data_IF_202599858499
#
_entry.id   IF_202599858499
#
_cell.length_a   1.000
_cell.length_b   1.000
_cell.length_c   1.000
_cell.angle_alpha   90.00
_cell.angle_beta   90.00
_cell.angle_gamma   90.00
#
_symmetry.space_group_name_H-M   'P 1'
#
loop_
_entity.id
_entity.type
_entity.pdbx_description
1 polymer ?
#
# COMPACT_ATOMS: atom_id res chain seq x y z
N UNK A 1 -24.98 -36.87 -12.01
CA UNK A 1 -25.83 -36.02 -10.22
C UNK A 1 -25.76 -37.61 -9.68
N UNK A 2 -25.60 -37.78 -8.75
CA UNK A 2 -25.96 -37.50 -7.50
C UNK A 2 -24.96 -37.54 -6.26
N UNK A 3 -24.58 -36.13 -5.76
CA UNK A 3 -25.63 -35.91 -4.10
C UNK A 3 -24.95 -36.75 -2.93
N UNK A 4 -24.22 -36.51 -1.99
CA UNK A 4 -23.69 -36.90 -1.18
C UNK A 4 -24.70 -37.01 0.15
N UNK A 5 -25.44 -38.54 0.67
CA UNK A 5 -25.85 -38.46 1.64
C UNK A 5 -25.22 -39.14 2.73
N UNK A 6 -25.15 -38.25 4.16
CA UNK A 6 -24.69 -38.35 6.14
C UNK A 6 -24.97 -39.82 5.94
N UNK A 7 -24.19 -40.24 7.04
CA UNK A 7 -24.01 -41.70 7.83
C UNK A 7 -22.87 -41.33 8.84
N UNK A 8 -22.94 -40.80 9.65
CA UNK A 8 -23.30 -41.80 11.47
C UNK A 8 -21.49 -42.29 11.54
N UNK A 9 -21.38 -41.56 12.72
CA UNK A 9 -20.22 -41.72 13.62
C UNK A 9 -20.50 -43.20 14.30
N UNK A 10 -19.11 -43.57 14.51
CA UNK A 10 -19.03 -45.15 15.20
C UNK A 10 -18.45 -44.39 16.45
N UNK A 11 -19.04 -44.79 17.75
CA UNK A 11 -18.24 -44.68 18.86
C UNK A 11 -16.84 -45.24 19.17
N UNK A 12 -16.55 -44.71 19.72
CA UNK A 12 -14.68 -45.67 20.00
C UNK A 12 -14.56 -45.91 21.48
N UNK A 13 -14.54 -47.67 21.03
CA UNK A 13 -14.86 -48.13 22.77
C UNK A 13 -13.26 -48.68 23.17
N UNK A 14 -12.74 -49.44 21.74
CA UNK A 14 -11.44 -50.28 22.30
C UNK A 14 -9.95 -50.09 21.62
N UNK A 15 -9.52 -48.42 22.05
CA UNK A 15 -7.92 -48.64 21.58
C UNK A 15 -7.21 -48.01 22.85
N UNK A 16 -6.24 -49.17 23.30
CA UNK A 16 -5.77 -49.07 24.95
C UNK A 16 -5.04 -47.76 24.98
N UNK A 17 -4.86 -47.40 26.25
CA UNK A 17 -3.97 -46.18 26.40
C UNK A 17 -2.44 -45.94 27.28
N UNK A 18 -1.98 -46.91 25.64
CA UNK A 18 -0.65 -46.70 25.87
C UNK A 18 0.18 -46.43 24.54
N UNK A 19 0.97 -45.23 24.57
CA UNK A 19 1.68 -44.80 22.97
C UNK A 19 1.43 -43.80 22.28
N UNK A 20 0.40 -42.68 22.85
CA UNK A 20 0.37 -41.47 22.24
C UNK A 20 1.49 -40.26 22.98
N UNK A 21 2.60 -40.17 22.55
CA UNK A 21 3.56 -39.03 23.43
C UNK A 21 2.36 -37.97 23.34
N UNK A 22 2.24 -37.13 24.77
CA UNK A 22 1.31 -35.71 24.29
C UNK A 22 2.38 -34.92 23.34
N UNK A 23 2.25 -34.63 22.41
CA UNK A 23 2.72 -34.07 21.07
C UNK A 23 2.26 -32.93 21.67
N UNK A 24 3.16 -31.83 22.62
CA UNK A 24 2.82 -30.64 23.16
C UNK A 24 2.08 -30.22 22.14
N UNK A 25 0.74 -29.68 23.02
CA UNK A 25 -0.81 -29.09 22.77
C UNK A 25 -0.21 -27.52 22.64
N UNK A 26 1.49 -27.18 22.59
CA UNK A 26 0.99 -25.62 22.42
C UNK A 26 1.92 -25.02 20.79
N UNK A 27 0.83 -25.23 20.37
CA UNK A 27 1.00 -24.26 19.13
C UNK A 27 1.43 -23.45 20.17
N UNK A 28 2.94 -22.69 19.98
CA UNK A 28 3.25 -21.57 20.44
C UNK A 28 2.53 -20.33 20.67
N UNK A 29 1.70 -19.97 21.08
CA UNK A 29 1.07 -18.30 20.72
C UNK A 29 1.76 -17.24 20.58
N UNK A 30 2.80 -17.59 19.47
CA UNK A 30 3.44 -16.25 18.84
C UNK A 30 2.32 -15.55 18.53
N UNK A 31 1.92 -14.77 19.03
CA UNK A 31 1.45 -13.28 19.01
C UNK A 31 1.82 -13.04 17.61
N UNK A 32 1.11 -13.46 16.22
CA UNK A 32 1.57 -12.94 15.03
C UNK A 32 0.66 -11.32 15.42
N UNK A 33 1.59 -10.86 15.77
CA UNK A 33 1.71 -9.18 15.90
C UNK A 33 1.84 -8.87 14.27
N UNK A 34 0.48 -8.65 13.45
CA UNK A 34 0.68 -7.80 12.33
C UNK A 34 0.63 -6.09 12.31
N UNK A 35 1.44 -6.07 12.00
CA UNK A 35 1.87 -4.32 12.13
C UNK A 35 0.77 -4.04 11.34
N UNK A 36 0.21 -3.35 12.30
CA UNK A 36 -0.79 -2.37 11.24
C UNK A 36 -0.48 -1.79 9.73
N UNK A 37 -0.54 -1.98 8.76
CA UNK A 37 0.05 -1.70 7.76
C UNK A 37 0.11 0.07 8.15
N UNK A 38 1.20 0.95 8.34
CA UNK A 38 1.39 2.28 8.33
C UNK A 38 1.05 3.14 7.29
N UNK A 39 0.24 4.02 7.13
CA UNK A 39 -0.12 4.87 6.06
C UNK A 39 0.67 5.49 5.33
N UNK A 40 1.14 4.95 4.04
CA UNK A 40 2.28 5.65 3.67
C UNK A 40 1.81 6.71 3.19
N UNK A 41 3.33 7.14 2.97
CA UNK A 41 4.22 8.35 3.17
C UNK A 41 4.53 8.48 4.87
N UNK A 42 3.85 8.00 5.58
CA UNK A 42 4.62 8.01 7.07
C UNK A 42 5.79 7.52 7.15
N UNK A 43 6.77 8.84 8.29
CA UNK A 43 7.95 8.34 8.67
C UNK A 43 8.05 6.91 9.51
N UNK A 44 8.78 6.15 9.63
CA UNK A 44 8.83 5.17 10.50
C UNK A 44 10.35 5.08 11.02
N UNK A 45 9.79 5.31 12.44
CA UNK A 45 11.39 5.21 13.21
C UNK A 45 11.94 4.23 13.33
N UNK A 46 13.00 3.69 12.91
CA UNK A 46 14.32 2.46 13.26
C UNK A 46 14.52 2.67 14.46
N UNK A 47 14.61 1.90 15.60
CA UNK A 47 14.65 1.79 17.02
C UNK A 47 16.07 1.32 16.53
N UNK A 48 17.04 2.05 17.04
CA UNK A 48 18.36 2.59 16.89
C UNK A 48 18.84 2.12 18.36
N UNK A 49 19.32 0.90 18.96
CA UNK A 49 19.75 0.28 19.99
C UNK A 49 20.30 1.65 20.66
N UNK A 50 20.56 2.61 20.59
CA UNK A 50 21.15 4.49 21.52
C UNK A 50 19.82 5.27 21.70
N UNK A 51 19.34 5.35 22.81
CA UNK A 51 18.57 6.27 23.31
C UNK A 51 18.77 7.63 22.74
N UNK A 52 18.50 7.93 21.47
CA UNK A 52 18.34 9.11 20.93
C UNK A 52 16.83 9.23 20.23
N UNK A 53 16.13 10.09 20.70
CA UNK A 53 14.79 10.71 20.35
C UNK A 53 14.69 10.86 19.12
N UNK A 54 13.82 9.66 18.17
CA UNK A 54 13.77 9.86 16.58
C UNK A 54 13.10 11.18 16.55
N UNK A 55 13.27 12.73 16.51
CA UNK A 55 12.51 13.38 15.54
C UNK A 55 12.16 12.99 14.73
N UNK A 56 10.91 13.29 14.28
CA UNK A 56 9.87 12.71 12.92
C UNK A 56 10.54 13.91 12.03
N UNK A 57 11.44 13.34 10.59
CA UNK A 57 12.03 14.48 9.62
C UNK A 57 11.38 15.69 9.21
N UNK A 58 11.70 16.99 8.92
CA UNK A 58 10.96 17.82 8.10
C UNK A 58 10.23 17.14 6.68
N UNK A 59 10.53 16.64 6.21
CA UNK A 59 10.19 15.71 4.81
C UNK A 59 8.41 15.12 5.31
N UNK A 60 8.26 14.64 6.37
CA UNK A 60 7.48 13.43 6.72
C UNK A 60 6.44 14.66 7.60
N UNK A 61 6.72 15.72 7.77
CA UNK A 61 5.58 16.97 8.22
C UNK A 61 4.91 17.63 7.46
N UNK A 62 3.61 17.68 7.76
CA UNK A 62 2.53 18.64 7.21
C UNK A 62 2.97 19.98 6.84
N UNK A 63 2.87 20.76 5.42
CA UNK A 63 3.10 21.61 4.87
C UNK A 63 1.87 22.37 4.36
N UNK A 64 1.39 23.89 5.09
CA UNK A 64 0.67 24.36 4.20
C UNK A 64 0.99 25.74 3.07
N UNK A 65 0.36 25.18 2.03
CA UNK A 65 0.32 26.52 0.97
C UNK A 65 -0.84 26.63 0.76
N UNK A 66 -0.94 27.91 1.00
CA UNK A 66 -2.09 28.71 0.50
C UNK A 66 -3.11 28.17 1.93
N UNK A 67 -4.65 27.52 0.97
CA UNK A 67 -5.27 27.16 1.83
C UNK A 67 -5.13 25.63 1.58
N UNK A 68 -3.78 24.65 1.33
CA UNK A 68 -4.17 23.57 1.00
C UNK A 68 -3.07 23.12 2.34
N UNK A 69 -3.36 21.83 3.19
CA UNK A 69 -2.46 21.49 3.84
C UNK A 69 -2.13 20.03 3.09
N UNK A 70 -0.62 19.80 2.89
CA UNK A 70 -0.64 18.44 2.27
C UNK A 70 0.32 17.47 4.05
N UNK A 71 -0.10 16.20 3.35
CA UNK A 71 0.40 15.46 4.66
C UNK A 71 1.87 15.04 5.40
N UNK A 72 2.67 15.46 3.85
CA UNK A 72 4.02 15.56 3.61
C UNK A 72 4.56 16.31 2.72
N UNK A 73 5.97 16.39 2.73
CA UNK A 73 6.38 17.49 1.73
C UNK A 73 7.22 16.33 0.34
N UNK A 74 6.42 15.80 0.37
CA UNK A 74 7.01 14.64 -0.88
C UNK A 74 5.90 14.98 -1.57
N UNK A 75 6.53 15.41 -2.77
CA UNK A 75 6.14 16.11 -4.10
C UNK A 75 6.85 15.08 -5.18
N UNK A 76 5.32 14.75 -6.38
CA UNK A 76 5.76 14.23 -7.77
C UNK A 76 6.02 15.21 -8.81
N UNK A 77 6.90 15.55 -9.47
CA UNK A 77 6.97 16.42 -10.52
C UNK A 77 6.30 16.34 -11.16
N UNK A 78 5.88 17.49 -12.17
CA UNK A 78 5.26 17.14 -13.41
C UNK A 78 6.13 16.48 -14.29
N UNK A 79 5.97 15.67 -15.01
CA UNK A 79 7.00 14.31 -15.58
C UNK A 79 6.00 14.24 -16.81
N UNK A 80 6.56 14.57 -18.37
CA UNK A 80 5.87 14.26 -19.51
C UNK A 80 5.81 12.79 -19.66
N UNK A 81 5.07 12.08 -20.03
CA UNK A 81 4.65 10.53 -20.20
C UNK A 81 4.56 10.62 -22.07
N UNK A 82 4.00 11.09 -22.89
CA UNK A 82 4.10 11.68 -24.15
C UNK A 82 2.92 10.42 -24.69
N UNK A 83 2.11 9.72 -23.69
CA UNK A 83 1.09 8.92 -23.55
C UNK A 83 -0.19 9.21 -24.20
N UNK A 84 -0.27 10.58 -24.32
CA UNK A 84 -1.91 11.45 -25.07
C UNK A 84 -1.98 10.94 -26.54
N UNK A 85 -3.60 10.45 -26.44
CA UNK A 85 -3.69 10.73 -28.26
C UNK A 85 -4.67 11.96 -28.89
N UNK A 86 -4.15 12.79 -29.74
CA UNK A 86 -4.62 14.31 -30.12
C UNK A 86 -5.22 14.81 -28.76
N UNK A 87 -4.02 15.55 -27.75
CA UNK A 87 -4.32 15.67 -25.88
C UNK A 87 -4.96 15.22 -25.35
N UNK A 88 -5.74 13.77 -25.69
CA UNK A 88 -6.68 13.77 -24.48
C UNK A 88 -6.20 12.39 -23.62
N UNK A 89 -6.07 13.09 -22.28
CA UNK A 89 -5.97 11.75 -21.28
C UNK A 89 -6.08 10.38 -21.80
N UNK A 90 -5.29 9.93 -21.40
CA UNK A 90 -5.63 7.99 -21.86
C UNK A 90 -5.13 7.25 -20.27
N UNK A 91 -5.89 6.05 -19.85
CA UNK A 91 -6.01 5.56 -19.05
C UNK A 91 -4.42 5.30 -18.47
N UNK A 92 -3.51 5.11 -19.05
CA UNK A 92 -1.95 5.57 -18.91
C UNK A 92 -1.64 6.65 -17.29
N UNK A 93 -2.91 7.23 -17.79
CA UNK A 93 -2.71 8.74 -16.97
C UNK A 93 -2.84 8.32 -15.90
N UNK A 94 -4.08 7.62 -15.74
CA UNK A 94 -5.06 7.88 -14.72
C UNK A 94 -4.45 6.81 -14.19
N UNK A 95 -4.16 5.73 -14.22
CA UNK A 95 -3.38 4.70 -13.27
C UNK A 95 -1.50 4.95 -13.00
N UNK A 96 -1.24 6.02 -13.85
CA UNK A 96 0.34 6.34 -13.49
C UNK A 96 -0.24 7.85 -11.84
N UNK A 97 -0.89 8.67 -12.22
CA UNK A 97 -1.37 9.45 -11.72
C UNK A 97 -1.57 8.84 -9.82
N UNK A 98 -2.47 8.10 -10.05
CA UNK A 98 -2.77 7.08 -9.39
C UNK A 98 -1.80 6.41 -8.22
N UNK A 99 -1.15 5.88 -9.19
CA UNK A 99 -0.09 4.98 -8.16
C UNK A 99 0.72 5.57 -7.03
N UNK A 100 1.25 7.25 -8.03
CA UNK A 100 2.03 7.89 -7.65
C UNK A 100 1.10 8.72 -5.93
N UNK A 101 -0.19 8.96 -6.07
CA UNK A 101 -0.91 9.05 -4.90
C UNK A 101 -0.92 8.64 -4.00
N UNK A 102 -1.60 6.76 -4.11
CA UNK A 102 -1.55 5.88 -3.71
C UNK A 102 -0.27 5.19 -2.73
N UNK A 103 1.09 5.65 -3.01
CA UNK A 103 2.39 5.49 -2.38
C UNK A 103 2.90 6.73 -1.53
N UNK A 104 1.69 7.24 -1.33
CA UNK A 104 1.89 8.08 -0.08
C UNK A 104 2.52 9.53 -0.36
N UNK A 105 2.66 9.95 -1.54
CA UNK A 105 2.86 11.24 -1.95
C UNK A 105 1.89 12.52 -1.73
N UNK A 106 2.75 13.42 -0.85
CA UNK A 106 1.36 14.56 -0.23
C UNK A 106 0.87 15.60 -1.53
N UNK A 107 1.44 15.55 -2.40
CA UNK A 107 1.30 15.97 -3.59
C UNK A 107 1.51 15.63 -5.02
N UNK A 108 0.60 15.12 -5.79
CA UNK A 108 1.02 14.73 -7.64
C UNK A 108 0.92 15.69 -8.46
N UNK A 109 1.39 16.63 -9.32
CA UNK A 109 1.31 17.47 -10.30
C UNK A 109 1.13 16.39 -11.55
N UNK A 110 -0.21 17.02 -12.62
CA UNK A 110 -0.08 16.76 -13.60
C UNK A 110 0.64 17.01 -14.85
N UNK A 111 1.22 16.11 -15.38
CA UNK A 111 2.17 16.77 -16.72
C UNK A 111 2.00 17.78 -17.42
N UNK A 112 2.84 18.42 -18.27
CA UNK A 112 2.72 19.74 -19.04
C UNK A 112 1.86 19.56 -19.79
N UNK A 113 0.78 20.56 -19.15
CA UNK A 113 -0.85 19.84 -20.37
C UNK A 113 -0.42 21.81 -21.40
N UNK A 114 -0.47 21.21 -22.83
CA UNK A 114 -0.68 22.20 -23.30
C UNK A 114 -1.93 22.96 -23.59
N UNK A 115 -2.26 23.82 -23.92
CA UNK A 115 -3.18 24.86 -23.65
C UNK A 115 -3.89 25.54 -25.00
N UNK A 116 -2.92 24.64 -26.04
CA UNK A 116 -3.33 24.89 -27.35
C UNK A 116 -2.64 23.28 -28.29
N UNK A 117 -3.22 22.93 -29.09
CA UNK A 117 -3.22 21.95 -30.11
C UNK A 117 -1.36 22.24 -30.72
N UNK A 118 -1.01 23.12 -30.86
CA UNK A 118 0.55 23.74 -31.34
C UNK A 118 1.31 24.12 -30.12
N UNK A 119 0.60 23.72 -28.38
CA UNK A 119 1.60 24.48 -27.73
C UNK A 119 1.91 23.00 -27.18
N UNK A 120 2.20 21.96 -27.81
CA UNK A 120 2.67 20.76 -27.43
C UNK A 120 3.74 20.50 -28.06
N UNK A 121 4.53 19.87 -26.89
CA UNK A 121 5.97 20.03 -27.27
C UNK A 121 5.88 18.32 -28.19
N UNK A 122 5.21 17.80 -27.73
CA UNK A 122 5.15 16.61 -28.65
C UNK A 122 4.08 15.96 -28.70
N UNK A 123 3.19 15.23 -30.24
CA UNK A 123 1.85 14.60 -30.16
C UNK A 123 1.64 14.20 -29.43
N UNK A 124 2.13 13.12 -28.19
CA UNK A 124 1.81 13.00 -27.54
C UNK A 124 2.02 13.33 -26.40
N UNK A 125 1.74 14.58 -25.72
CA UNK A 125 1.27 15.79 -24.37
C UNK A 125 -0.01 15.70 -24.37
N UNK A 126 -0.99 15.85 -23.21
CA UNK A 126 -1.73 16.36 -23.36
C UNK A 126 -2.16 17.91 -23.26
#
# INVERSE_FOLDING_TARGET
MPSIKTSSVAPVSHISKAAIPELITEYPQQRYHVPQPVAPGTFISQKSSSDQESKVPLLFQPFTVKNLTLPNRILVAPMCMDSSQDGFVSDFHLVSVGAYSLHGAGLTIMEAAAVTEFGRITPGDI
#
